data_IF_811675217318
#
_entry.id   IF_811675217318
#
_cell.length_a   1.000
_cell.length_b   1.000
_cell.length_c   1.000
_cell.angle_alpha   90.00
_cell.angle_beta   90.00
_cell.angle_gamma   90.00
#
_symmetry.space_group_name_H-M   'P 1'
#
loop_
_entity.id
_entity.type
_entity.pdbx_description
1 polymer ?
#
# COMPACT_ATOMS: atom_id res chain seq x y z
N UNK A 1 -14.40 -18.07 -8.38
CA UNK A 1 -13.39 -17.35 -8.77
C UNK A 1 -14.14 -15.45 -8.72
N UNK A 2 -13.80 -14.71 -8.17
CA UNK A 2 -14.10 -13.29 -7.77
C UNK A 2 -12.72 -12.30 -8.18
N UNK A 3 -13.36 -11.64 -8.92
CA UNK A 3 -12.08 -10.47 -9.76
C UNK A 3 -12.85 -9.16 -9.16
N UNK A 4 -11.36 -8.46 -8.82
CA UNK A 4 -11.29 -6.94 -8.00
C UNK A 4 -10.97 -6.17 -8.92
N UNK A 5 -11.23 -5.55 -9.01
CA UNK A 5 -10.70 -4.31 -10.46
C UNK A 5 -9.78 -3.15 -9.74
N UNK A 6 -10.24 -2.45 -8.71
CA UNK A 6 -9.14 -2.22 -7.75
C UNK A 6 -9.71 -2.44 -6.84
N UNK A 7 -8.45 -2.12 -5.52
CA UNK A 7 -8.62 -2.25 -4.00
C UNK A 7 -7.54 -0.93 -3.22
N UNK A 8 -8.21 -0.23 -2.71
CA UNK A 8 -7.19 1.12 -2.26
C UNK A 8 -7.49 0.97 -0.66
N UNK A 9 -6.60 1.07 0.35
CA UNK A 9 -6.74 1.19 1.43
C UNK A 9 -5.56 2.18 1.97
N UNK A 10 -5.94 3.11 2.85
CA UNK A 10 -5.06 4.05 3.60
C UNK A 10 -5.06 3.75 5.38
N UNK A 11 -4.33 4.36 6.02
CA UNK A 11 -3.77 4.49 7.27
C UNK A 11 -3.26 6.17 7.66
N UNK A 12 -3.94 6.04 8.57
CA UNK A 12 -3.64 7.77 9.17
C UNK A 12 -3.45 7.86 10.51
N UNK A 13 -2.28 8.51 11.13
CA UNK A 13 -1.42 8.64 12.10
C UNK A 13 -0.50 9.78 12.46
N UNK A 14 -0.14 10.21 13.48
CA UNK A 14 0.74 11.51 13.76
C UNK A 14 2.73 10.92 13.45
N UNK A 15 2.26 9.75 12.71
CA UNK A 15 4.16 8.88 12.61
C UNK A 15 3.93 8.12 11.32
N UNK A 16 5.04 8.16 11.12
CA UNK A 16 4.95 7.59 9.69
C UNK A 16 5.74 5.85 10.01
N UNK A 17 6.10 5.85 11.15
CA UNK A 17 6.49 4.58 11.62
C UNK A 17 5.23 3.63 12.42
N UNK A 18 4.15 4.51 13.26
CA UNK A 18 2.79 4.09 13.37
C UNK A 18 2.08 3.84 11.76
N UNK A 19 1.85 4.86 10.79
CA UNK A 19 1.50 4.20 9.73
C UNK A 19 1.93 2.91 9.24
N UNK A 20 3.06 3.06 8.57
CA UNK A 20 3.95 1.70 8.61
C UNK A 20 3.88 0.43 9.29
N UNK A 21 4.05 0.56 10.55
CA UNK A 21 3.66 -0.63 11.53
C UNK A 21 2.30 -1.15 11.27
N UNK A 22 0.87 -0.28 11.01
CA UNK A 22 0.03 -0.81 10.85
C UNK A 22 -0.28 -1.76 9.73
N UNK A 23 -0.02 -0.72 8.19
CA UNK A 23 0.37 -1.28 7.08
C UNK A 23 0.51 -2.91 7.00
N UNK A 24 2.08 -3.02 8.14
CA UNK A 24 2.39 -4.04 7.61
C UNK A 24 2.44 -5.33 8.35
N UNK A 25 1.79 -4.72 9.52
CA UNK A 25 1.62 -5.60 10.80
C UNK A 25 0.00 -6.08 10.91
N UNK A 26 -1.12 -5.49 10.17
CA UNK A 26 -2.93 -5.16 9.85
C UNK A 26 -3.04 -5.60 8.98
N UNK A 27 -2.48 -4.48 7.82
CA UNK A 27 -3.54 -4.32 6.39
C UNK A 27 -2.99 -5.31 5.77
N UNK A 28 -1.93 -5.66 5.40
CA UNK A 28 -0.74 -6.74 4.60
C UNK A 28 -1.62 -7.92 4.61
N UNK A 29 -1.57 -8.12 5.97
CA UNK A 29 -1.91 -9.78 6.45
C UNK A 29 -3.60 -9.89 6.42
N UNK A 30 -4.08 -9.05 6.30
CA UNK A 30 -5.49 -9.41 5.91
C UNK A 30 -5.93 -8.99 4.41
N UNK A 31 -5.13 -8.53 4.00
CA UNK A 31 -4.77 -8.72 2.25
C UNK A 31 -4.85 -9.85 1.80
N UNK A 32 -3.69 -10.46 2.07
CA UNK A 32 -3.20 -12.08 2.15
C UNK A 32 -4.05 -12.82 2.54
N UNK A 33 -4.82 -12.81 3.67
CA UNK A 33 -5.76 -13.20 3.78
C UNK A 33 -6.66 -13.65 3.35
N UNK A 34 -7.42 -12.63 2.44
CA UNK A 34 -8.40 -12.20 1.76
C UNK A 34 -7.98 -12.74 0.22
N UNK A 35 -6.74 -13.17 0.04
CA UNK A 35 -6.53 -13.55 -1.58
C UNK A 35 -7.18 -14.86 -1.22
N UNK A 36 -6.22 -15.25 -0.23
CA UNK A 36 -6.20 -17.11 0.41
C UNK A 36 -7.43 -17.31 0.15
N UNK A 37 -8.53 -17.03 1.13
CA UNK A 37 -10.19 -17.12 1.31
C UNK A 37 -11.21 -16.89 0.21
N UNK A 38 -10.92 -16.21 -0.58
CA UNK A 38 -11.91 -15.62 -1.94
C UNK A 38 -11.12 -15.96 -3.02
N UNK A 39 -10.02 -16.68 -3.48
CA UNK A 39 -9.88 -16.63 -4.73
C UNK A 39 -9.42 -15.44 -5.53
N UNK A 40 -9.70 -14.13 -4.81
CA UNK A 40 -8.86 -13.13 -5.77
C UNK A 40 -7.62 -13.20 -5.70
N UNK A 41 -6.83 -12.38 -6.67
CA UNK A 41 -5.51 -12.69 -6.77
C UNK A 41 -5.27 -11.40 -7.19
N UNK A 42 -4.11 -10.73 -6.35
CA UNK A 42 -3.23 -9.37 -6.54
C UNK A 42 -2.44 -9.51 -7.67
N UNK A 43 -2.11 -8.21 -8.62
CA UNK A 43 -0.99 -8.01 -9.12
C UNK A 43 0.28 -7.33 -8.27
N UNK A 44 1.07 -7.62 -8.00
CA UNK A 44 1.95 -7.03 -6.68
C UNK A 44 2.86 -6.25 -7.57
N UNK A 45 3.17 -6.05 -9.05
CA UNK A 45 3.91 -4.89 -9.54
C UNK A 45 2.63 -3.85 -10.10
N UNK A 46 1.65 -4.10 -9.85
CA UNK A 46 0.80 -2.77 -10.51
C UNK A 46 0.31 -2.35 -8.83
N UNK A 47 0.35 -2.66 -7.92
CA UNK A 47 0.46 -2.08 -6.55
C UNK A 47 1.44 -0.62 -6.46
N UNK A 48 0.95 0.19 -6.10
CA UNK A 48 1.25 1.87 -6.02
C UNK A 48 0.97 1.94 -4.10
N UNK A 49 2.04 2.58 -3.52
CA UNK A 49 2.43 3.01 -2.15
C UNK A 49 2.63 4.73 -2.46
N UNK A 50 2.04 5.86 -1.59
CA UNK A 50 2.35 6.93 -1.60
C UNK A 50 2.17 7.24 -0.25
N UNK A 51 3.05 8.34 0.29
CA UNK A 51 2.97 8.98 1.65
C UNK A 51 2.77 10.28 2.01
N UNK A 52 1.70 10.74 2.65
CA UNK A 52 1.33 12.15 2.14
C UNK A 52 1.88 12.60 3.68
N UNK A 53 3.08 13.76 3.54
CA UNK A 53 3.84 14.57 4.81
C UNK A 53 3.68 15.87 4.34
N UNK A 54 3.82 16.51 5.19
CA UNK A 54 4.84 17.89 4.93
C UNK A 54 6.27 17.71 4.42
N UNK A 55 6.33 17.43 5.05
CA UNK A 55 7.91 17.09 4.96
C UNK A 55 8.52 15.49 4.45
N UNK A 56 8.42 15.67 2.90
CA UNK A 56 8.66 14.12 1.79
C UNK A 56 9.76 13.43 1.59
N UNK A 57 10.56 14.48 2.22
CA UNK A 57 12.46 14.03 1.42
C UNK A 57 13.41 13.15 2.27
N UNK A 58 12.77 12.96 3.66
CA UNK A 58 13.26 11.87 4.17
C UNK A 58 13.16 10.38 4.79
N UNK A 59 11.69 9.87 4.18
CA UNK A 59 11.50 8.81 5.00
C UNK A 59 11.11 7.92 3.82
N UNK A 60 11.01 7.66 2.45
CA UNK A 60 10.86 7.26 1.43
C UNK A 60 11.22 5.47 1.19
N UNK A 61 12.48 5.64 1.90
CA UNK A 61 13.00 4.09 1.97
C UNK A 61 12.45 3.30 3.38
N UNK A 62 12.44 4.17 4.39
CA UNK A 62 11.64 3.62 5.54
C UNK A 62 10.13 2.97 5.65
N UNK A 63 9.67 3.64 4.27
CA UNK A 63 8.15 3.60 4.30
C UNK A 63 8.48 2.38 3.37
N UNK A 64 8.78 1.46 2.92
CA UNK A 64 8.24 0.50 1.92
C UNK A 64 8.04 -0.47 2.53
N UNK A 65 6.84 -1.25 1.62
CA UNK A 65 6.10 -2.59 2.13
C UNK A 65 6.69 -3.70 1.70
N UNK A 66 6.51 -4.54 2.02
CA UNK A 66 6.61 -6.27 1.44
C UNK A 66 5.09 -6.38 1.36
N UNK A 67 4.94 -7.36 0.03
CA UNK A 67 3.75 -8.04 -0.64
C UNK A 67 3.70 -8.80 -1.51
N UNK A 68 3.31 -10.39 -1.24
CA UNK A 68 3.50 -11.24 -2.25
C UNK A 68 5.08 -11.05 -2.66
N UNK A 69 5.88 -11.23 -1.56
CA UNK A 69 7.43 -11.33 -2.35
C UNK A 69 8.12 -9.93 -2.66
N UNK A 70 7.17 -9.43 -3.44
CA UNK A 70 7.57 -7.88 -3.57
C UNK A 70 8.06 -6.74 -2.58
N UNK A 71 8.81 -5.92 -2.59
CA UNK A 71 9.02 -4.98 -2.22
C UNK A 71 8.92 -3.64 -3.03
N UNK A 72 7.62 -3.04 -2.29
CA UNK A 72 6.58 -1.84 -2.94
C UNK A 72 7.26 -0.71 -1.88
N UNK A 73 7.84 0.46 -2.67
CA UNK A 73 8.38 2.04 -2.17
C UNK A 73 7.33 2.68 -2.28
N UNK A 74 7.23 3.52 -1.82
CA UNK A 74 6.59 4.77 -1.95
C UNK A 74 7.14 5.80 -3.27
N UNK A 75 5.76 6.32 -3.76
CA UNK A 75 6.04 7.22 -4.88
C UNK A 75 5.83 8.16 -4.57
N UNK A 76 6.47 9.57 -5.20
CA UNK A 76 5.71 11.06 -5.02
C UNK A 76 4.78 11.04 -5.25
N UNK A 77 4.31 10.19 -6.55
CA UNK A 77 3.40 10.67 -7.45
C UNK A 77 2.16 9.52 -7.57
N UNK A 78 1.11 9.45 -7.95
CA UNK A 78 0.21 8.24 -7.96
C UNK A 78 -1.21 8.32 -8.75
N UNK A 79 -1.70 7.60 -9.67
CA UNK A 79 -2.61 7.93 -10.73
C UNK A 79 -3.81 6.61 -9.96
N UNK A 80 -4.71 7.40 -9.12
CA UNK A 80 -5.67 6.82 -8.48
C UNK A 80 -6.66 6.60 -9.25
N UNK A 81 -7.68 6.00 -10.08
CA UNK A 81 -9.12 6.11 -11.14
C UNK A 81 -9.08 7.54 -11.36
N UNK A 82 -8.05 7.87 -12.23
CA UNK A 82 -8.04 9.00 -12.72
C UNK A 82 -7.07 10.43 -12.58
N UNK A 83 -7.28 10.39 -10.84
CA UNK A 83 -6.50 11.72 -10.16
C UNK A 83 -5.15 11.07 -10.20
N UNK A 84 -4.67 12.55 -10.33
CA UNK A 84 -2.82 12.23 -9.92
C UNK A 84 -2.91 13.04 -8.55
N UNK A 85 -2.22 12.10 -7.63
CA UNK A 85 -1.96 12.62 -6.05
C UNK A 85 -0.30 12.41 -6.32
N UNK A 86 -0.01 14.01 -5.73
CA UNK A 86 1.35 13.83 -5.04
C UNK A 86 1.24 14.90 -3.61
#
# INVERSE_FOLDING_TARGET
>A
MAFVDDFTVWVSSLTIRRNINRLRGEIIPMVERWCRTSGATFEPDKTQLIHFSRNNSHHQSEASIRFQGQTITPKREIKLLGLILN
#
